data_IF_910856466697
#
_entry.id   IF_910856466697
#
_cell.length_a   1.000
_cell.length_b   1.000
_cell.length_c   1.000
_cell.angle_alpha   90.00
_cell.angle_beta   90.00
_cell.angle_gamma   90.00
#
_symmetry.space_group_name_H-M   'P 1'
#
loop_
_entity.id
_entity.type
_entity.pdbx_description
1 polymer ?
#
# COMPACT_ATOMS: atom_id res chain seq x y z
N UNK A 1 -11.85 -5.38 -12.50
CA UNK A 1 -12.69 -5.42 -14.05
C UNK A 1 -12.47 -4.46 -14.95
N UNK A 2 -12.11 -5.07 -15.65
CA UNK A 2 -11.49 -4.14 -17.02
C UNK A 2 -13.09 -3.50 -17.84
N UNK A 3 -13.49 -2.81 -18.16
CA UNK A 3 -14.46 -2.74 -19.12
C UNK A 3 -13.82 -1.80 -20.67
N UNK A 4 -13.46 -3.10 -21.50
CA UNK A 4 -13.22 -2.35 -22.84
C UNK A 4 -13.72 -1.13 -23.21
N UNK A 5 -13.46 -0.11 -23.14
CA UNK A 5 -14.45 0.98 -23.45
C UNK A 5 -13.70 2.25 -24.03
N UNK A 6 -12.81 2.65 -25.00
CA UNK A 6 -12.92 4.05 -25.83
C UNK A 6 -11.47 5.34 -24.98
N UNK A 7 -10.62 4.74 -25.09
CA UNK A 7 -9.39 5.83 -24.77
C UNK A 7 -9.91 7.22 -24.56
N UNK A 8 -10.58 7.40 -23.38
CA UNK A 8 -10.66 9.05 -22.33
C UNK A 8 -10.09 8.64 -21.75
N UNK A 9 -8.51 8.82 -21.31
CA UNK A 9 -7.68 9.37 -19.84
C UNK A 9 -8.65 10.01 -18.69
N UNK A 10 -9.19 9.08 -18.07
CA UNK A 10 -10.10 9.85 -16.74
C UNK A 10 -8.98 10.31 -16.00
N UNK A 11 -9.23 11.23 -16.10
CA UNK A 11 -8.46 11.44 -14.74
C UNK A 11 -8.99 11.08 -13.27
N UNK A 12 -8.01 10.79 -12.49
CA UNK A 12 -8.56 10.18 -10.97
C UNK A 12 -7.69 10.85 -9.50
N UNK A 13 -8.04 11.14 -9.22
CA UNK A 13 -7.58 11.03 -7.82
C UNK A 13 -6.92 9.69 -7.13
N UNK A 14 -5.94 9.13 -6.91
CA UNK A 14 -5.09 8.39 -5.78
C UNK A 14 -6.01 8.92 -4.41
N UNK A 15 -6.54 7.76 -3.87
CA UNK A 15 -7.12 8.68 -2.47
C UNK A 15 -7.22 7.18 -1.85
N UNK A 16 -5.77 6.90 -1.06
CA UNK A 16 -5.32 6.00 0.30
C UNK A 16 -5.94 6.25 1.56
N UNK A 17 -6.88 6.21 2.05
CA UNK A 17 -7.53 5.44 3.50
C UNK A 17 -6.87 4.62 4.39
N UNK A 18 -5.75 5.20 4.85
CA UNK A 18 -5.03 4.61 6.26
C UNK A 18 -5.32 5.01 7.27
N UNK A 19 -4.89 4.13 8.19
CA UNK A 19 -5.26 3.97 9.78
C UNK A 19 -4.69 5.49 10.61
N UNK A 20 -4.08 5.74 10.34
CA UNK A 20 -3.54 7.23 10.63
C UNK A 20 -3.97 8.51 9.97
N UNK A 21 -3.93 8.23 8.59
CA UNK A 21 -4.57 9.29 8.03
C UNK A 21 -5.14 8.92 6.47
N UNK A 22 -5.65 9.92 5.83
CA UNK A 22 -6.05 9.95 4.26
C UNK A 22 -5.09 10.57 3.65
N UNK A 23 -4.55 10.24 2.25
CA UNK A 23 -4.16 10.81 1.75
C UNK A 23 -4.32 10.65 0.11
N UNK A 24 -4.74 11.86 -0.98
CA UNK A 24 -5.06 12.38 -1.59
C UNK A 24 -3.69 12.71 -2.54
N UNK A 25 -3.80 12.34 -3.79
CA UNK A 25 -2.64 12.71 -4.92
C UNK A 25 -3.62 12.95 -6.46
N UNK A 26 -3.27 13.85 -6.81
CA UNK A 26 -3.88 13.95 -8.36
C UNK A 26 -2.38 14.04 -9.17
N UNK A 27 -2.59 13.39 -9.92
CA UNK A 27 -1.57 13.68 -11.81
C UNK A 27 -2.00 13.75 -12.67
N UNK A 28 -1.20 14.16 -13.96
CA UNK A 28 -1.65 14.41 -15.09
C UNK A 28 -0.55 13.68 -15.86
N UNK A 29 -0.66 13.32 -16.87
CA UNK A 29 -0.12 12.94 -17.65
C UNK A 29 0.91 14.16 -18.65
N UNK A 30 1.77 14.36 -18.94
CA UNK A 30 2.15 15.35 -20.03
C UNK A 30 3.54 14.73 -20.86
N UNK A 31 4.06 15.21 -22.31
CA UNK A 31 4.64 14.34 -23.14
C UNK A 31 6.11 14.49 -22.59
N UNK A 32 6.60 14.75 -21.55
CA UNK A 32 7.88 14.23 -20.32
C UNK A 32 7.07 13.09 -19.35
N UNK A 33 6.03 12.68 -19.27
CA UNK A 33 6.06 11.57 -18.14
C UNK A 33 4.96 12.27 -17.26
N UNK A 34 4.88 11.66 -16.30
CA UNK A 34 3.78 12.43 -15.44
C UNK A 34 4.16 13.84 -14.37
N UNK A 35 3.35 14.76 -13.96
CA UNK A 35 3.53 15.54 -13.18
C UNK A 35 2.39 15.74 -12.03
N UNK A 36 3.15 16.20 -10.80
CA UNK A 36 2.33 16.30 -9.61
C UNK A 36 1.39 17.54 -9.93
N UNK A 37 0.10 17.06 -9.91
CA UNK A 37 -1.03 18.41 -9.55
C UNK A 37 -1.58 19.13 -8.34
N UNK A 38 -1.42 18.03 -7.21
CA UNK A 38 -2.20 18.24 -6.28
C UNK A 38 -1.68 17.12 -5.27
N UNK A 39 -1.23 17.40 -4.05
CA UNK A 39 -1.58 16.04 -2.79
C UNK A 39 -1.46 16.90 -1.23
N UNK A 40 -2.51 16.13 -0.49
CA UNK A 40 -2.53 16.02 0.74
C UNK A 40 -2.74 15.33 1.78
N UNK A 41 -2.98 15.50 2.87
CA UNK A 41 -2.96 14.10 4.02
C UNK A 41 -3.47 15.22 4.93
N UNK A 42 -4.64 14.22 5.30
CA UNK A 42 -5.44 14.59 6.49
C UNK A 42 -5.35 13.68 7.87
N UNK A 43 -4.65 13.46 8.67
CA UNK A 43 -4.74 12.45 9.74
C UNK A 43 -6.25 12.63 10.40
N UNK A 44 -6.35 10.98 11.02
CA UNK A 44 -7.55 10.73 11.30
C UNK A 44 -7.16 9.94 13.30
N UNK A 45 -8.46 10.24 13.78
CA UNK A 45 -7.93 9.57 15.05
C UNK A 45 -7.94 8.38 15.69
N UNK A 46 -7.48 7.98 16.84
CA UNK A 46 -7.23 6.30 16.86
C UNK A 46 -8.91 5.75 16.41
N UNK A 47 -8.53 4.68 16.03
CA UNK A 47 -9.76 3.78 16.14
C UNK A 47 -10.74 3.89 14.85
N UNK A 48 -10.47 4.80 14.10
CA UNK A 48 -11.06 5.48 12.82
C UNK A 48 -10.98 4.64 11.95
N UNK A 49 -10.15 3.83 11.50
CA UNK A 49 -9.56 2.64 10.71
C UNK A 49 -8.98 1.66 11.46
N UNK A 50 -9.40 0.92 11.78
CA UNK A 50 -8.73 -0.64 11.92
C UNK A 50 -8.17 -2.11 11.47
N UNK A 51 -7.47 -1.87 11.19
CA UNK A 51 -6.48 -3.40 10.40
C UNK A 51 -7.43 -3.21 8.61
N UNK A 52 -7.40 -1.97 8.35
CA UNK A 52 -7.77 -1.40 7.00
C UNK A 52 -9.32 -1.72 7.28
N UNK A 53 -10.30 -1.86 8.08
CA UNK A 53 -11.87 -1.43 8.59
C UNK A 53 -12.17 -0.36 8.91
N UNK A 54 -12.79 0.38 7.71
CA UNK A 54 -13.31 1.85 8.62
C UNK A 54 -14.87 1.47 9.63
N UNK A 55 -14.25 2.45 10.67
CA UNK A 55 -15.20 1.74 11.51
C UNK A 55 -16.08 3.34 12.24
N UNK A 56 -15.35 4.36 11.43
CA UNK A 56 -15.91 5.84 11.88
C UNK A 56 -16.12 6.29 10.50
N UNK A 57 -17.48 6.17 9.89
CA UNK A 57 -17.63 6.21 8.56
C UNK A 57 -17.85 7.97 8.22
N UNK A 58 -18.66 8.55 9.06
CA UNK A 58 -18.62 9.94 8.78
C UNK A 58 -17.36 10.94 9.20
N UNK A 59 -16.93 10.07 9.99
CA UNK A 59 -15.10 11.05 10.50
C UNK A 59 -14.12 10.94 9.23
N UNK A 60 -14.00 9.25 8.28
CA UNK A 60 -13.48 9.14 6.39
C UNK A 60 -14.03 10.01 6.30
N UNK A 61 -15.40 10.07 6.14
CA UNK A 61 -16.18 11.46 4.82
C UNK A 61 -15.40 12.80 4.95
N UNK A 62 -15.62 13.13 6.16
CA UNK A 62 -15.41 14.64 6.60
C UNK A 62 -13.83 14.66 5.99
N UNK A 63 -12.85 13.94 6.64
CA UNK A 63 -11.40 14.02 6.10
C UNK A 63 -11.00 13.86 5.04
N UNK A 64 -11.73 13.15 4.23
CA UNK A 64 -11.78 12.99 2.69
C UNK A 64 -12.46 14.77 2.08
N UNK A 65 -12.98 15.29 2.52
CA UNK A 65 -13.84 16.00 2.04
C UNK A 65 -12.96 17.63 2.46
N UNK A 66 -12.25 17.88 3.02
CA UNK A 66 -11.34 18.39 4.21
C UNK A 66 -9.80 18.92 3.16
N UNK A 67 -9.47 17.32 2.64
CA UNK A 67 -8.38 17.21 1.51
C UNK A 67 -8.80 17.89 0.41
N UNK A 68 -9.96 17.79 -0.30
CA UNK A 68 -10.24 18.08 -1.59
C UNK A 68 -10.66 19.39 -1.19
N UNK A 69 -11.06 20.18 -0.56
CA UNK A 69 -11.52 21.34 0.06
C UNK A 69 -9.92 22.17 0.13
N UNK A 70 -9.06 21.77 0.96
CA UNK A 70 -8.07 22.53 1.52
C UNK A 70 -7.15 22.49 -0.01
N UNK A 71 -6.88 21.43 -0.70
CA UNK A 71 -6.18 21.59 -1.97
C UNK A 71 -6.79 21.78 -3.08
N UNK A 72 -8.14 22.29 -3.44
CA UNK A 72 -8.99 22.72 -4.42
C UNK A 72 -8.91 21.32 -5.70
N UNK A 73 -9.13 20.09 -5.23
CA UNK A 73 -9.10 19.34 -5.90
C UNK A 73 -10.75 19.05 -6.47
N UNK A 74 -10.73 19.35 -8.01
CA UNK A 74 -12.06 19.20 -8.64
C UNK A 74 -12.53 18.37 -9.05
N UNK A 75 -11.86 16.98 -9.51
CA UNK A 75 -11.99 15.94 -9.94
C UNK A 75 -13.21 15.08 -8.68
N UNK A 76 -13.59 14.86 -9.38
CA UNK A 76 -14.69 13.86 -8.27
C UNK A 76 -14.24 12.13 -8.23
N UNK A 77 -13.75 12.01 -9.73
CA UNK A 77 -13.93 10.26 -9.42
C UNK A 77 -12.50 9.75 -9.13
N UNK A 78 -12.24 9.14 -7.84
CA UNK A 78 -11.09 8.75 -7.36
C UNK A 78 -10.97 6.93 -7.65
N UNK A 79 -9.50 6.94 -7.51
CA UNK A 79 -9.28 5.46 -7.61
C UNK A 79 -8.63 5.32 -5.38
N UNK A 80 -9.41 4.21 -5.17
CA UNK A 80 -8.93 3.89 -3.77
C UNK A 80 -8.35 2.40 -4.04
N UNK A 81 -7.81 1.78 -2.99
CA UNK A 81 -7.49 0.47 -2.62
C UNK A 81 -8.18 0.01 -1.00
N UNK A 82 -8.16 -1.13 -0.81
CA UNK A 82 -8.43 -2.01 0.27
C UNK A 82 -7.12 -2.98 0.87
N UNK A 83 -7.39 -3.27 2.00
CA UNK A 83 -5.59 -4.08 2.39
C UNK A 83 -6.32 -4.78 3.54
N UNK A 84 -5.31 -5.72 4.72
CA UNK A 84 -5.51 -6.45 5.45
C UNK A 84 -6.63 -7.88 5.26
N UNK A 85 -7.02 -8.56 5.96
CA UNK A 85 -7.07 -9.71 5.97
C UNK A 85 -8.38 -10.35 4.78
N UNK A 86 -9.25 -9.19 4.50
CA UNK A 86 -10.26 -9.17 3.41
C UNK A 86 -10.00 -9.21 1.80
N UNK A 87 -8.24 -9.01 2.08
CA UNK A 87 -7.89 -9.52 0.38
C UNK A 87 -6.98 -10.68 0.40
N UNK A 88 -7.28 -11.15 -0.67
CA UNK A 88 -6.43 -12.30 -0.84
C UNK A 88 -5.43 -12.51 -2.07
N UNK A 89 -4.41 -12.28 -1.98
CA UNK A 89 -3.60 -12.70 -3.29
C UNK A 89 -3.14 -13.90 -3.73
N UNK A 90 -3.37 -14.84 -4.49
CA UNK A 90 -2.92 -15.97 -4.89
C UNK A 90 -2.56 -16.16 -6.25
N UNK A 91 -1.40 -16.57 -6.84
CA UNK A 91 -1.06 -16.80 -8.01
C UNK A 91 -1.18 -18.80 -7.67
N UNK A 92 -1.92 -19.06 -9.03
CA UNK A 92 -2.67 -20.55 -9.13
C UNK A 92 -2.12 -21.26 -10.41
N UNK A 93 -0.90 -22.09 -10.62
CA UNK A 93 -0.48 -22.42 -11.99
C UNK A 93 -2.01 -23.30 -12.45
N UNK A 94 -2.66 -23.30 -13.35
CA UNK A 94 -3.75 -23.64 -14.20
C UNK A 94 -3.53 -24.17 -15.30
N UNK A 95 -3.90 -25.54 -16.29
CA UNK A 95 -3.69 -26.21 -17.82
C UNK A 95 -4.28 -24.99 -18.47
N UNK A 96 -3.16 -24.95 -19.62
CA UNK A 96 -3.19 -23.99 -20.63
C UNK A 96 -4.61 -24.03 -21.29
N UNK A 97 -5.59 -23.09 -21.27
CA UNK A 97 -6.83 -23.38 -21.46
C UNK A 97 -7.08 -22.05 -22.43
N UNK A 98 -7.96 -21.62 -23.31
CA UNK A 98 -8.46 -20.28 -23.51
C UNK A 98 -9.24 -19.26 -22.88
N UNK A 99 -9.30 -18.26 -22.87
CA UNK A 99 -9.68 -17.27 -21.94
C UNK A 99 -11.47 -16.90 -21.94
N UNK A 100 -11.96 -17.72 -22.49
CA UNK A 100 -13.46 -18.28 -22.39
C UNK A 100 -13.32 -19.52 -21.26
N UNK A 101 -12.67 -20.31 -21.55
CA UNK A 101 -12.84 -21.54 -20.79
C UNK A 101 -12.09 -20.95 -19.18
N UNK A 102 -11.51 -20.06 -19.31
CA UNK A 102 -10.63 -19.41 -17.89
C UNK A 102 -11.70 -18.70 -17.34
N UNK A 103 -12.51 -18.19 -17.90
CA UNK A 103 -13.37 -17.29 -17.44
C UNK A 103 -14.35 -17.85 -16.51
N UNK A 104 -14.63 -19.03 -16.77
CA UNK A 104 -15.60 -19.93 -16.45
C UNK A 104 -15.29 -20.91 -15.06
N UNK A 105 -14.33 -21.02 -15.50
CA UNK A 105 -13.41 -21.83 -14.57
C UNK A 105 -12.90 -21.21 -13.49
N UNK A 106 -12.32 -19.74 -13.15
CA UNK A 106 -11.72 -19.25 -12.63
C UNK A 106 -12.43 -19.44 -10.98
N UNK A 107 -13.75 -19.04 -11.04
CA UNK A 107 -15.14 -19.49 -9.59
C UNK A 107 -14.71 -20.93 -9.00
N UNK A 108 -14.64 -21.42 -9.82
CA UNK A 108 -14.20 -22.93 -9.14
C UNK A 108 -12.86 -23.20 -8.65
N UNK A 109 -12.21 -22.76 -9.38
CA UNK A 109 -10.14 -22.63 -8.97
C UNK A 109 -10.28 -21.64 -7.91
N UNK A 110 -11.08 -20.73 -7.99
CA UNK A 110 -10.95 -19.48 -6.56
C UNK A 110 -11.28 -20.36 -5.58
N UNK A 111 -12.26 -21.31 -5.22
CA UNK A 111 -12.75 -21.75 -4.29
C UNK A 111 -12.02 -22.83 -3.23
N UNK A 112 -10.94 -23.08 -4.08
CA UNK A 112 -10.17 -24.22 -3.35
C UNK A 112 -8.77 -23.35 -2.78
N UNK A 113 -8.66 -21.84 -2.95
CA UNK A 113 -7.75 -21.19 -2.96
C UNK A 113 -7.84 -20.18 -1.66
N UNK A 114 -9.17 -19.63 -1.82
CA UNK A 114 -9.68 -18.78 -0.75
C UNK A 114 -10.23 -19.22 0.35
N UNK A 115 -10.01 -18.86 1.56
CA UNK A 115 -10.82 -19.02 2.65
C UNK A 115 -11.81 -18.72 3.25
N UNK A 116 -12.63 -18.17 2.02
CA UNK A 116 -14.13 -17.36 2.47
C UNK A 116 -14.67 -17.92 1.40
N UNK A 117 -16.41 -17.96 1.22
CA UNK A 117 -17.69 -18.34 0.52
C UNK A 117 -17.18 -17.20 -0.73
N UNK A 118 -17.28 -17.75 -1.91
CA UNK A 118 -17.10 -17.26 -3.62
C UNK A 118 -18.49 -16.52 -3.55
N UNK A 119 -19.32 -16.38 -3.05
CA UNK A 119 -20.97 -15.57 -3.22
C UNK A 119 -20.42 -14.06 -2.36
N UNK A 120 -19.76 -14.78 -1.22
CA UNK A 120 -19.38 -13.39 -0.60
C UNK A 120 -17.87 -12.56 -0.62
N UNK A 121 -17.27 -12.47 -2.20
CA UNK A 121 -16.01 -11.80 -2.46
C UNK A 121 -16.29 -11.96 -3.76
N UNK A 122 -15.70 -10.45 -4.10
CA UNK A 122 -15.33 -9.79 -5.58
C UNK A 122 -14.27 -10.79 -6.00
N UNK A 123 -14.39 -11.32 -6.87
CA UNK A 123 -12.86 -12.07 -7.68
C UNK A 123 -12.35 -11.45 -8.71
N UNK A 124 -11.65 -10.74 -8.93
CA UNK A 124 -10.78 -10.74 -9.86
C UNK A 124 -9.39 -11.68 -10.46
N UNK A 125 -9.28 -11.69 -11.92
CA UNK A 125 -7.94 -12.64 -12.13
C UNK A 125 -7.10 -12.02 -13.18
N UNK A 126 -5.45 -12.18 -13.37
CA UNK A 126 -4.93 -11.56 -14.35
C UNK A 126 -4.07 -12.57 -14.59
N UNK A 127 -3.86 -12.97 -16.12
CA UNK A 127 -3.07 -14.33 -16.61
C UNK A 127 -1.95 -13.14 -16.71
N UNK A 128 -0.65 -13.91 -15.98
CA UNK A 128 0.97 -13.56 -15.83
C UNK A 128 1.47 -14.24 -16.93
N UNK A 129 1.84 -15.52 -17.07
CA UNK A 129 2.32 -16.08 -17.96
C UNK A 129 1.74 -16.84 -18.23
N UNK A 130 1.76 -17.59 -20.32
CA UNK A 130 1.56 -18.36 -20.50
C UNK A 130 2.67 -20.08 -21.07
N UNK A 131 3.10 -20.90 -20.69
CA UNK A 131 4.59 -21.78 -20.94
C UNK A 131 3.69 -22.83 -21.19
N UNK A 132 4.20 -23.32 -22.54
CA UNK A 132 3.84 -24.96 -22.84
C UNK A 132 2.66 -25.18 -22.77
N UNK A 133 2.02 -26.38 -21.82
CA UNK A 133 0.85 -26.97 -21.46
C UNK A 133 0.34 -26.13 -19.92
N UNK A 134 1.05 -25.08 -19.36
CA UNK A 134 0.37 -24.36 -18.19
C UNK A 134 0.24 -22.96 -18.50
N UNK A 135 -0.23 -22.24 -17.74
CA UNK A 135 -0.61 -20.86 -17.17
C UNK A 135 -0.63 -20.45 -15.92
N UNK A 136 0.44 -19.16 -15.65
CA UNK A 136 0.34 -18.76 -14.60
C UNK A 136 -1.03 -17.63 -14.06
N UNK A 137 -1.94 -17.91 -13.40
CA UNK A 137 -2.98 -16.62 -12.80
C UNK A 137 -3.07 -16.09 -11.66
N UNK A 138 -2.97 -15.30 -11.46
CA UNK A 138 -3.33 -13.88 -10.62
C UNK A 138 -4.90 -13.80 -10.13
N UNK A 139 -5.22 -15.01 -8.97
CA UNK A 139 -6.18 -14.94 -8.26
C UNK A 139 -6.35 -13.48 -6.68
N UNK A 140 -7.28 -12.64 -7.52
CA UNK A 140 -7.79 -11.31 -6.42
C UNK A 140 -8.90 -11.75 -5.91
N UNK A 141 -9.37 -11.49 -4.65
CA UNK A 141 -10.98 -11.74 -4.14
C UNK A 141 -10.70 -10.88 -2.53
N UNK A 142 -12.01 -10.07 -2.61
CA UNK A 142 -11.84 -9.19 -1.34
C UNK A 142 -13.18 -9.37 -0.92
N UNK A 143 -13.69 -9.27 -0.11
CA UNK A 143 -14.76 -9.22 0.65
C UNK A 143 -15.74 -8.32 0.35
N UNK A 144 -16.89 -8.49 -0.18
CA UNK A 144 -18.13 -7.53 -0.89
C UNK A 144 -18.50 -6.38 0.29
N UNK A 145 -18.49 -6.98 1.26
CA UNK A 145 -18.96 -5.86 2.82
C UNK A 145 -17.69 -5.09 2.84
N UNK A 146 -16.19 -5.23 2.68
CA UNK A 146 -15.21 -4.16 2.29
C UNK A 146 -15.37 -2.96 1.42
N UNK A 147 -15.59 -4.17 0.45
CA UNK A 147 -15.55 -2.61 -1.01
C UNK A 147 -16.79 -2.11 -1.03
N UNK A 148 -18.40 -2.57 -0.36
CA UNK A 148 -19.16 -1.72 0.09
C UNK A 148 -18.63 -0.65 0.92
N UNK A 149 -18.59 -0.89 2.31
CA UNK A 149 -18.04 0.61 2.98
C UNK A 149 -16.92 1.23 3.00
N UNK A 150 -16.34 0.84 2.22
CA UNK A 150 -15.21 1.81 0.89
C UNK A 150 -16.01 2.41 0.23
N UNK A 151 -17.00 1.97 -0.77
CA UNK A 151 -17.31 3.14 -1.91
C UNK A 151 -18.25 3.63 -1.16
N UNK A 152 -19.19 3.10 -0.02
CA UNK A 152 -20.12 3.97 0.60
C UNK A 152 -19.69 5.36 1.12
N UNK A 153 -18.56 5.36 1.70
CA UNK A 153 -17.70 6.31 2.90
C UNK A 153 -17.32 7.27 1.44
N UNK A 154 -16.96 6.83 0.20
CA UNK A 154 -16.78 7.96 -0.65
C UNK A 154 -17.94 8.41 -1.18
N UNK A 155 -18.98 7.62 -1.39
CA UNK A 155 -19.98 8.48 -1.86
C UNK A 155 -20.57 9.65 -1.03
N UNK A 156 -20.60 9.05 0.38
CA UNK A 156 -20.84 10.18 1.55
C UNK A 156 -20.32 11.43 1.07
N UNK A 157 -18.49 11.28 0.89
CA UNK A 157 -17.75 12.47 0.95
C UNK A 157 -17.76 13.09 -0.68
N UNK A 158 -19.32 12.71 -1.28
CA UNK A 158 -19.29 13.64 -3.04
C UNK A 158 -18.67 12.61 -4.04
N UNK A 159 -17.67 11.52 -3.92
CA UNK A 159 -16.66 11.23 -4.77
C UNK A 159 -17.10 10.05 -5.62
N UNK A 160 -17.08 9.73 -6.26
CA UNK A 160 -17.20 8.24 -7.38
C UNK A 160 -16.05 7.55 -7.35
N UNK A 161 -16.18 6.23 -6.81
CA UNK A 161 -15.57 5.45 -7.12
C UNK A 161 -15.19 4.99 -8.51
N UNK A 162 -14.06 5.03 -8.76
CA UNK A 162 -14.20 4.40 -10.46
C UNK A 162 -13.43 3.17 -10.51
N UNK A 163 -12.25 3.26 -9.45
CA UNK A 163 -11.28 1.81 -9.05
C UNK A 163 -11.19 1.90 -7.80
N UNK A 164 -11.35 0.58 -7.55
CA UNK A 164 -11.20 -0.02 -5.96
C UNK A 164 -9.78 -1.26 -6.26
N UNK A 165 -8.64 -1.12 -5.79
CA UNK A 165 -7.15 -1.56 -6.34
C UNK A 165 -7.48 -2.55 -4.54
N UNK A 166 -5.68 -2.97 -4.82
CA UNK A 166 -5.67 -3.00 -3.49
C UNK A 166 -4.02 -2.59 -3.09
N UNK A 167 -3.81 -2.20 -2.01
CA UNK A 167 -2.69 -1.48 -1.58
C UNK A 167 -1.15 -1.87 -2.22
N UNK A 168 -1.04 -3.41 -1.96
CA UNK A 168 -0.02 -4.16 -2.90
C UNK A 168 -0.08 -3.48 -4.40
N UNK A 169 -0.84 -3.08 -5.16
CA UNK A 169 -0.70 -3.18 -6.29
C UNK A 169 -0.76 -1.50 -6.60
N UNK A 170 -1.42 -0.58 -5.53
CA UNK A 170 -0.39 0.61 -5.92
C UNK A 170 0.79 1.47 -5.43
N UNK A 171 1.20 0.05 -4.61
CA UNK A 171 2.51 -0.11 -3.79
C UNK A 171 3.48 -0.69 -4.90
N UNK A 172 3.07 -1.42 -6.05
CA UNK A 172 3.89 -1.63 -7.16
C UNK A 172 3.79 -0.87 -8.55
N UNK A 173 2.35 -0.21 -9.05
CA UNK A 173 2.38 0.59 -9.34
C UNK A 173 3.19 1.83 -9.48
N UNK A 174 3.33 2.44 -7.98
CA UNK A 174 4.15 3.65 -8.34
C UNK A 174 5.77 3.46 -8.17
N UNK A 175 6.14 1.90 -7.47
CA UNK A 175 7.80 1.89 -8.14
C UNK A 175 7.84 1.49 -9.56
N UNK A 176 6.81 0.14 -9.99
CA UNK A 176 7.11 0.32 -11.30
C UNK A 176 7.43 1.28 -12.61
N UNK A 177 6.95 2.27 -11.80
CA UNK A 177 6.81 4.22 -12.59
C UNK A 177 8.06 4.66 -12.38
N UNK A 178 8.76 4.59 -11.11
CA UNK A 178 9.54 5.45 -10.26
C UNK A 178 10.72 5.12 -10.59
N UNK A 179 10.98 3.33 -10.85
CA UNK A 179 12.71 2.74 -10.59
C UNK A 179 12.63 1.78 -12.26
N UNK A 180 11.75 1.39 -13.15
CA UNK A 180 11.86 0.64 -14.05
C UNK A 180 12.68 -0.89 -13.51
N UNK A 181 11.70 -1.39 -13.17
CA UNK A 181 11.74 -3.11 -12.57
C UNK A 181 12.84 -3.64 -13.52
N UNK A 182 13.73 -3.76 -13.11
CA UNK A 182 14.36 -5.56 -13.78
C UNK A 182 13.92 -6.61 -13.90
N UNK A 183 13.74 -7.12 -15.46
CA UNK A 183 13.02 -8.25 -15.47
C UNK A 183 13.92 -9.71 -14.61
N UNK A 184 15.21 -9.34 -14.38
CA UNK A 184 16.46 -10.32 -13.73
C UNK A 184 16.10 -10.15 -11.92
N UNK A 185 15.44 -8.89 -11.66
CA UNK A 185 16.10 -8.63 -9.83
C UNK A 185 14.35 -8.92 -9.49
N UNK A 186 14.36 -9.65 -8.35
CA UNK A 186 13.23 -9.92 -7.34
C UNK A 186 13.74 -8.83 -6.40
N UNK A 187 12.48 -8.03 -6.16
CA UNK A 187 12.32 -6.77 -5.27
C UNK A 187 11.68 -7.14 -4.15
N UNK A 188 11.14 -7.14 -2.97
CA UNK A 188 10.74 -6.84 -1.90
C UNK A 188 9.94 -5.47 -1.50
N UNK A 189 8.61 -5.46 -1.51
CA UNK A 189 8.16 -3.75 -1.44
C UNK A 189 7.37 -4.07 -0.19
N UNK A 190 7.78 -2.82 0.53
CA UNK A 190 7.17 -3.14 1.72
C UNK A 190 6.70 -1.43 2.36
N UNK A 191 5.37 -1.71 2.60
CA UNK A 191 4.28 -1.03 2.75
C UNK A 191 4.43 -0.56 4.12
N UNK A 192 5.18 -0.13 5.19
CA UNK A 192 5.37 -0.13 6.96
C UNK A 192 3.57 0.52 6.94
N UNK A 193 2.58 0.92 7.45
CA UNK A 193 1.47 1.85 7.83
C UNK A 193 1.44 1.74 9.21
N UNK A 194 0.45 2.77 9.73
CA UNK A 194 0.34 2.33 10.85
C UNK A 194 0.05 1.06 11.74
N UNK A 195 -1.26 0.49 11.21
CA UNK A 195 -1.57 -0.73 11.56
C UNK A 195 -1.32 -2.11 10.94
N UNK A 196 -1.56 -2.00 9.69
CA UNK A 196 -0.95 -3.09 8.58
C UNK A 196 0.44 -2.50 7.84
N UNK A 197 1.23 -3.77 7.51
CA UNK A 197 2.19 -3.92 6.35
C UNK A 197 2.24 -4.69 5.87
N UNK A 198 1.67 -3.82 4.37
CA UNK A 198 2.14 -4.55 3.12
C UNK A 198 3.37 -5.32 2.52
N UNK A 199 3.29 -6.38 2.49
CA UNK A 199 4.59 -6.73 1.55
C UNK A 199 3.97 -7.51 0.21
N UNK A 200 4.84 -6.96 -0.63
CA UNK A 200 4.94 -7.77 -2.15
C UNK A 200 6.03 -8.03 -2.77
N UNK A 201 6.21 -8.72 -3.46
CA UNK A 201 7.59 -9.52 -3.80
C UNK A 201 7.34 -9.39 -5.36
N UNK A 202 8.23 -9.07 -6.00
CA UNK A 202 8.10 -8.66 -7.19
C UNK A 202 9.47 -8.84 -8.23
N UNK A 203 9.11 -9.44 -9.41
CA UNK A 203 10.24 -9.59 -10.31
C UNK A 203 9.59 -8.91 -11.89
N UNK A 204 10.58 -8.22 -12.90
CA UNK A 204 9.89 -7.84 -13.69
C UNK A 204 8.99 -7.40 -14.27
N UNK A 205 8.10 -6.50 -13.17
CA UNK A 205 6.94 -6.15 -12.68
C UNK A 205 5.21 -7.47 -12.75
N UNK A 206 5.94 -8.48 -12.20
CA UNK A 206 4.87 -9.49 -11.88
C UNK A 206 5.24 -9.96 -10.16
N UNK A 207 3.95 -9.70 -9.85
CA UNK A 207 3.77 -10.06 -8.39
C UNK A 207 4.03 -11.26 -8.24
N UNK A 208 5.23 -12.01 -7.45
CA UNK A 208 5.27 -13.17 -6.94
C UNK A 208 4.44 -13.77 -5.76
N UNK A 209 4.65 -13.16 -4.86
CA UNK A 209 3.77 -13.25 -3.86
C UNK A 209 3.46 -11.66 -2.94
N UNK A 210 2.49 -11.92 -2.12
CA UNK A 210 1.65 -10.55 -1.78
C UNK A 210 1.08 -11.56 0.08
N UNK A 211 1.37 -10.70 0.66
CA UNK A 211 0.88 -10.64 2.09
C UNK A 211 0.84 -9.55 2.74
N UNK A 212 -0.43 -9.08 3.21
CA UNK A 212 -0.99 -8.11 4.33
C UNK A 212 -0.01 -8.69 6.10
N UNK A 213 -0.20 -8.28 6.78
CA UNK A 213 0.42 -8.37 8.08
C UNK A 213 -0.44 -7.01 9.22
N UNK A 214 -0.87 -7.65 10.01
CA UNK A 214 -1.76 -6.40 10.82
C UNK A 214 -0.14 -6.27 12.16
N UNK A 215 0.33 -5.87 11.77
CA UNK A 215 1.94 -4.96 12.11
C UNK A 215 2.24 -3.53 11.81
N UNK A 216 2.36 -2.68 12.50
CA UNK A 216 3.33 -1.66 11.89
C UNK A 216 3.00 0.27 13.59
N UNK A 217 2.97 0.74 13.18
CA UNK A 217 3.32 1.63 13.94
C UNK A 217 2.80 2.21 14.87
N UNK A 218 1.62 1.76 15.28
CA UNK A 218 0.72 1.83 16.26
C UNK A 218 1.82 1.07 17.60
N UNK A 219 2.56 0.15 17.46
CA UNK A 219 2.72 -0.98 17.96
C UNK A 219 4.21 -0.03 19.22
N UNK A 220 4.79 1.09 18.19
CA UNK A 220 5.82 1.65 18.90
C UNK A 220 5.12 2.64 19.74
N UNK A 221 4.02 3.22 19.10
CA UNK A 221 3.06 3.98 19.78
C UNK A 221 2.65 3.41 21.27
N UNK A 222 1.61 2.20 20.96
CA UNK A 222 1.56 1.65 22.52
C UNK A 222 2.91 0.80 23.29
N UNK A 223 3.85 0.50 22.90
CA UNK A 223 4.97 0.71 23.19
C UNK A 223 5.46 1.87 24.29
N UNK A 224 5.71 2.70 23.41
CA UNK A 224 6.34 4.11 24.37
C UNK A 224 5.29 5.04 25.63
N UNK A 225 3.74 4.87 25.05
CA UNK A 225 2.66 4.76 26.23
C UNK A 225 2.97 3.75 27.43
N UNK A 226 2.77 3.09 27.23
CA UNK A 226 2.78 1.59 27.84
C UNK A 226 3.56 1.71 29.19
N UNK A 227 5.37 1.96 28.40
CA UNK A 227 6.73 1.70 29.35
C UNK A 227 7.11 3.27 29.71
N UNK A 228 6.68 3.96 29.57
CA UNK A 228 7.03 5.23 29.79
C UNK A 228 5.64 6.43 30.47
N UNK A 229 4.34 5.79 30.42
CA UNK A 229 3.63 6.45 30.71
C UNK A 229 3.34 7.87 30.00
N UNK A 230 3.17 7.36 28.84
CA UNK A 230 2.96 8.85 27.79
C UNK A 230 1.38 9.18 27.44
N UNK A 231 1.26 10.03 27.09
CA UNK A 231 0.03 10.52 26.43
C UNK A 231 0.67 10.12 25.00
N UNK A 232 -0.58 9.69 24.02
CA UNK A 232 -0.73 8.93 22.71
C UNK A 232 0.23 10.02 21.43
N UNK A 233 -0.14 11.85 21.93
CA UNK A 233 0.95 12.65 20.78
C UNK A 233 2.67 12.46 21.47
N UNK A 234 2.66 12.36 22.62
CA UNK A 234 4.08 12.68 23.10
C UNK A 234 4.60 11.40 22.80
N UNK A 235 4.53 10.04 22.72
CA UNK A 235 4.04 8.84 22.09
C UNK A 235 4.78 9.05 20.65
N UNK A 236 3.83 9.71 19.78
CA UNK A 236 3.93 9.68 18.68
C UNK A 236 4.92 11.14 18.07
N UNK A 237 5.35 11.73 19.26
CA UNK A 237 6.49 12.61 18.66
C UNK A 237 7.74 11.80 19.07
N UNK A 238 7.78 11.31 20.24
CA UNK A 238 8.85 10.33 20.22
C UNK A 238 9.42 9.42 19.18
N UNK A 239 8.39 9.09 18.72
CA UNK A 239 8.04 7.49 17.93
C UNK A 239 9.00 8.10 16.73
N UNK A 240 8.33 9.76 16.26
CA UNK A 240 9.02 10.20 14.89
C UNK A 240 10.32 11.05 15.13
N UNK A 241 11.44 10.93 16.26
CA UNK A 241 12.33 11.19 16.50
C UNK A 241 12.23 12.55 17.75
N UNK A 242 11.42 13.16 18.24
CA UNK A 242 11.39 14.21 18.52
C UNK A 242 12.06 13.32 20.18
N UNK A 243 12.21 14.65 21.33
CA UNK A 243 12.91 14.31 22.02
C UNK A 243 11.74 15.12 23.32
N UNK A 244 11.29 14.58 24.62
CA UNK A 244 11.13 14.95 25.84
C UNK A 244 12.23 15.07 27.03
N UNK A 245 11.96 15.93 27.95
CA UNK A 245 12.49 16.38 29.00
C UNK A 245 12.76 14.78 29.97
N UNK A 246 11.68 14.26 29.94
CA UNK A 246 11.37 13.16 30.89
C UNK A 246 11.88 11.88 30.20
N UNK A 247 12.49 11.73 29.44
CA UNK A 247 12.81 10.43 28.25
C UNK A 247 14.38 10.56 28.40
N UNK A 248 14.86 9.77 28.03
CA UNK A 248 16.49 9.74 27.60
C UNK A 248 16.99 9.14 26.63
N UNK A 249 17.58 9.24 25.94
CA UNK A 249 17.43 8.38 24.59
C UNK A 249 17.83 7.44 24.20
N UNK A 250 18.36 6.41 25.83
CA UNK A 250 18.30 5.36 25.76
C UNK A 250 17.05 4.63 25.84
N UNK A 251 16.38 4.75 26.79
CA UNK A 251 15.03 4.36 27.30
C UNK A 251 14.15 4.43 25.57
N UNK A 252 14.37 5.32 25.35
CA UNK A 252 13.38 5.43 23.56
C UNK A 252 14.04 5.06 22.61
N UNK A 253 15.18 4.21 22.70
CA UNK A 253 15.56 3.85 21.75
C UNK A 253 15.44 1.94 22.02
N UNK A 254 16.05 1.40 23.43
CA UNK A 254 15.53 0.41 23.36
C UNK A 254 13.95 -0.28 22.95
N UNK A 255 13.11 0.86 23.41
CA UNK A 255 11.57 0.50 23.08
C UNK A 255 11.05 0.38 21.28
N UNK A 256 11.65 1.47 21.11
CA UNK A 256 12.01 1.27 19.60
C UNK A 256 12.81 0.43 18.60
N UNK A 257 14.03 -0.03 19.29
CA UNK A 257 14.48 -1.65 18.97
C UNK A 257 14.00 -2.55 19.03
N UNK A 258 13.21 -2.81 20.14
CA UNK A 258 12.21 -4.01 20.64
C UNK A 258 11.05 -4.09 19.87
N UNK A 259 10.46 -3.12 19.66
CA UNK A 259 9.17 -2.75 18.33
C UNK A 259 9.47 -3.39 17.16
N UNK A 260 10.81 -2.87 16.60
CA UNK A 260 11.42 -2.50 15.52
C UNK A 260 12.04 -4.66 15.34
N UNK A 261 12.10 -4.97 16.09
CA UNK A 261 12.65 -6.42 15.74
C UNK A 261 10.97 -7.35 15.36
N UNK A 262 10.43 -7.24 16.00
CA UNK A 262 9.01 -7.69 16.01
C UNK A 262 8.85 -7.51 14.70
N UNK A 263 8.75 -6.21 13.78
CA UNK A 263 8.68 -5.75 12.52
C UNK A 263 9.53 -6.51 11.72
N UNK A 264 10.81 -6.75 12.38
CA UNK A 264 11.75 -7.71 11.45
C UNK A 264 11.37 -8.91 11.17
N UNK A 265 11.15 -9.35 12.45
CA UNK A 265 10.32 -10.92 12.61
C UNK A 265 9.84 -11.59 11.49
N UNK A 266 8.27 -10.50 11.24
CA UNK A 266 7.27 -11.06 10.60
C UNK A 266 7.64 -10.56 9.15
N UNK A 267 8.35 -10.02 8.76
CA UNK A 267 9.27 -9.79 7.45
C UNK A 267 9.80 -11.10 6.67
N UNK A 268 11.03 -11.36 8.38
CA UNK A 268 11.73 -12.35 7.74
C UNK A 268 10.61 -14.16 7.09
N UNK A 269 9.54 -13.67 8.43
CA UNK A 269 8.65 -15.32 8.30
C UNK A 269 8.00 -15.25 6.86
N UNK A 270 7.65 -14.39 6.27
CA UNK A 270 7.19 -13.92 5.09
C UNK A 270 8.27 -14.52 3.86
N UNK A 271 9.25 -13.74 4.16
CA UNK A 271 10.79 -13.78 3.10
C UNK A 271 11.30 -15.69 3.23
N UNK A 272 10.92 -16.27 4.36
CA UNK A 272 11.37 -17.62 4.28
C UNK A 272 10.21 -18.62 3.87
N UNK A 273 8.96 -18.32 4.11
CA UNK A 273 7.28 -18.75 3.52
C UNK A 273 7.75 -18.19 1.95
N UNK A 274 8.05 -17.19 1.34
CA UNK A 274 8.52 -17.50 0.20
C UNK A 274 9.45 -18.12 -0.61
N UNK A 275 10.34 -17.67 -0.10
CA UNK A 275 11.81 -19.41 -0.33
C UNK A 275 11.59 -20.57 -0.44
N UNK A 276 10.61 -20.97 0.49
CA UNK A 276 10.22 -22.17 0.85
C UNK A 276 9.52 -22.37 -0.14
N UNK A 277 8.56 -21.62 -1.17
CA UNK A 277 7.08 -21.52 -2.14
C UNK A 277 7.40 -21.31 -3.64
N UNK A 278 8.86 -20.36 -3.49
CA UNK A 278 9.19 -20.09 -4.43
C UNK A 278 10.38 -20.85 -5.57
N UNK A 279 10.14 -21.60 -6.32
CA UNK A 279 11.03 -22.23 -6.44
C UNK A 279 12.28 -21.67 -7.28
N UNK A 280 13.39 -21.66 -6.09
CA UNK A 280 15.09 -20.91 -6.49
C UNK A 280 14.98 -19.44 -6.53
N UNK A 281 13.95 -18.78 -6.19
CA UNK A 281 13.78 -17.05 -5.76
C UNK A 281 14.28 -16.74 -5.23
N UNK A 282 15.06 -15.46 -5.45
CA UNK A 282 15.85 -15.04 -4.03
C UNK A 282 15.39 -13.35 -4.27
N UNK A 283 15.10 -12.81 -3.05
CA UNK A 283 15.27 -11.18 -2.71
C UNK A 283 16.71 -10.71 -2.69
N UNK A 284 16.66 -9.50 -3.74
CA UNK A 284 17.86 -9.34 -3.83
C UNK A 284 18.07 -7.43 -3.23
N UNK A 285 16.38 -6.96 -2.86
CA UNK A 285 16.55 -5.84 -2.94
C UNK A 285 15.30 -5.67 -2.27
N UNK A 286 15.67 -4.55 -0.91
CA UNK A 286 13.90 -4.11 -0.31
C UNK A 286 14.04 -2.40 -0.35
N UNK A 287 12.36 -2.56 -1.13
CA UNK A 287 11.92 -1.02 -1.14
C UNK A 287 10.99 -0.89 -0.16
N UNK A 288 11.76 0.19 1.06
CA UNK A 288 10.29 0.72 2.07
C UNK A 288 9.56 1.39 1.54
N UNK A 289 8.48 1.60 2.46
CA UNK A 289 7.52 2.77 1.70
C UNK A 289 6.62 3.09 3.68
N UNK A 290 5.81 3.48 3.53
CA UNK A 290 4.47 4.14 4.84
C UNK A 290 5.37 4.64 5.77
N UNK A 291 4.64 5.22 6.62
CA UNK A 291 4.67 6.49 7.73
C UNK A 291 6.03 5.82 8.49
N UNK A 292 6.02 4.52 9.39
CA UNK A 292 6.70 3.53 9.32
C UNK A 292 7.91 3.55 9.09
N UNK A 293 8.26 3.47 8.11
CA UNK A 293 9.70 3.97 7.26
C UNK A 293 10.51 4.64 8.09
N UNK A 294 10.10 5.71 8.38
CA UNK A 294 10.90 7.38 9.42
C UNK A 294 10.87 7.08 10.87
N UNK A 295 10.23 5.85 11.42
CA UNK A 295 11.19 5.69 12.98
C UNK A 295 12.74 5.54 12.96
N UNK A 296 13.39 6.06 13.65
CA UNK A 296 14.46 5.91 13.86
C UNK A 296 15.33 4.68 14.07
N UNK A 297 15.92 4.40 12.84
CA UNK A 297 16.87 2.84 13.12
C UNK A 297 16.37 1.87 12.34
N UNK A 298 14.94 2.05 12.39
CA UNK A 298 14.22 0.91 11.74
C UNK A 298 14.88 0.41 10.00
N UNK A 299 15.54 1.86 9.16
CA UNK A 299 15.81 1.04 7.89
C UNK A 299 17.34 0.59 7.79
N UNK A 300 17.62 0.91 8.97
CA UNK A 300 19.42 0.50 9.22
C UNK A 300 19.54 -1.14 9.50
N UNK A 301 18.57 -1.23 10.53
CA UNK A 301 18.35 -2.42 11.26
C UNK A 301 17.89 -3.51 10.24
N UNK A 302 16.89 -2.79 9.11
CA UNK A 302 16.53 -4.38 7.88
C UNK A 302 17.87 -4.18 6.95
N UNK A 303 18.50 -3.20 6.68
CA UNK A 303 19.91 -3.73 6.16
C UNK A 303 20.82 -4.76 7.18
N UNK A 304 21.12 -4.54 8.15
CA UNK A 304 21.97 -5.47 8.98
C UNK A 304 21.13 -6.78 8.84
N UNK A 305 19.77 -6.71 9.28
CA UNK A 305 19.25 -8.34 9.52
C UNK A 305 19.14 -9.07 8.28
N UNK A 306 18.67 -8.48 6.88
CA UNK A 306 18.60 -8.74 5.95
C UNK A 306 19.84 -9.27 5.00
N UNK A 307 21.22 -8.50 5.27
CA UNK A 307 22.06 -8.21 4.44
C UNK A 307 22.11 -7.98 2.97
N UNK A 308 21.36 -6.99 2.55
CA UNK A 308 20.68 -6.54 1.37
C UNK A 308 20.56 -5.71 1.52
N UNK A 309 20.77 -4.67 -0.22
CA UNK A 309 20.29 -2.98 -0.03
C UNK A 309 18.70 -2.75 0.19
N UNK A 310 18.47 -2.09 1.44
CA UNK A 310 17.24 -1.93 1.67
C UNK A 310 17.19 -0.07 1.34
N UNK A 311 15.98 0.27 0.93
CA UNK A 311 15.94 1.78 0.62
C UNK A 311 15.04 2.21 0.57
N UNK A 312 14.46 3.59 0.91
CA UNK A 312 13.11 3.99 0.60
C UNK A 312 12.65 4.26 -0.50
N UNK A 313 11.23 4.19 -0.60
CA UNK A 313 11.07 4.20 -2.14
C UNK A 313 10.59 5.87 -2.69
N UNK A 314 10.67 6.60 -3.29
CA UNK A 314 10.35 7.82 -3.50
C UNK A 314 9.46 8.03 -4.71
N UNK A 315 7.70 8.09 -4.24
CA UNK A 315 7.60 8.11 -5.13
C UNK A 315 7.07 9.04 -6.30
N UNK A 316 8.42 10.10 -6.39
CA UNK A 316 8.13 11.27 -7.07
C UNK A 316 9.68 11.12 -8.17
N UNK A 317 10.16 10.11 -8.20
CA UNK A 317 11.79 9.72 -8.48
C UNK A 317 11.35 10.59 -10.11
N UNK A 318 10.65 9.98 -11.00
CA UNK A 318 10.06 10.27 -11.88
C UNK A 318 8.86 11.27 -12.15
N UNK A 319 8.74 11.85 -11.32
CA UNK A 319 7.23 12.61 -11.58
C UNK A 319 7.78 14.37 -11.22
N UNK A 320 6.56 14.59 -12.10
CA UNK A 320 7.72 16.07 -12.38
C UNK A 320 6.80 17.05 -11.49
N UNK A 321 7.45 17.83 -10.49
CA UNK A 321 7.31 18.40 -9.54
C UNK A 321 7.55 20.30 -9.82
N UNK A 322 6.51 20.85 -9.85
CA UNK A 322 6.61 22.20 -10.08
C UNK A 322 7.39 22.88 -8.75
N UNK A 323 8.12 23.64 -8.44
CA UNK A 323 8.86 24.22 -7.65
C UNK A 323 8.15 25.33 -7.01
N UNK A 324 7.03 26.17 -8.22
CA UNK A 324 6.20 27.12 -7.41
C UNK A 324 5.05 27.19 -6.74
N UNK A 325 4.53 25.75 -6.57
CA UNK A 325 3.50 25.29 -6.30
C UNK A 325 3.78 24.54 -5.24
N UNK A 326 4.73 23.37 -4.86
CA UNK A 326 4.87 22.42 -3.67
C UNK A 326 5.90 22.92 -2.93
N UNK A 327 5.88 23.11 -1.95
CA UNK A 327 7.28 22.82 -1.22
C UNK A 327 8.00 21.63 -1.64
N UNK A 328 9.04 21.64 -1.48
CA UNK A 328 10.18 20.58 -1.64
C UNK A 328 10.35 19.83 -0.39
N UNK A 329 10.12 20.56 0.88
CA UNK A 329 10.66 20.00 2.32
C UNK A 329 9.39 19.56 2.52
N UNK A 330 8.59 19.87 2.10
CA UNK A 330 6.67 19.12 2.38
C UNK A 330 6.89 17.94 1.75
N UNK A 331 7.20 17.67 0.47
CA UNK A 331 7.46 16.80 -0.13
C UNK A 331 8.42 15.65 0.03
N UNK A 332 9.60 15.64 0.64
CA UNK A 332 10.27 15.20 1.10
C UNK A 332 10.23 14.67 2.14
N UNK A 333 9.45 15.44 2.78
CA UNK A 333 8.63 14.64 4.97
C UNK A 333 7.24 13.38 4.14
N UNK A 334 6.47 13.72 3.07
CA UNK A 334 5.72 13.38 3.12
C UNK A 334 5.70 11.99 1.96
N UNK A 335 6.48 12.10 1.31
CA UNK A 335 7.04 10.88 -0.03
C UNK A 335 7.05 9.52 0.46
N UNK A 336 7.20 9.04 1.50
CA UNK A 336 6.87 7.35 1.83
C UNK A 336 5.56 7.65 2.53
N UNK A 337 4.61 8.17 2.30
CA UNK A 337 3.45 7.95 2.81
C UNK A 337 2.61 7.85 1.39
N UNK A 338 2.96 8.93 0.38
CA UNK A 338 2.09 8.81 -0.66
C UNK A 338 2.19 7.88 -1.59
N UNK A 339 3.32 6.74 -1.46
CA UNK A 339 3.38 5.62 -2.27
C UNK A 339 2.35 5.45 -2.94
N UNK A 340 1.44 4.78 -1.87
CA UNK A 340 -0.12 3.58 -2.45
C UNK A 340 -1.06 5.32 -3.02
N UNK A 341 -0.88 6.48 -2.52
CA UNK A 341 -2.19 7.23 -3.60
C UNK A 341 -1.10 7.36 -4.34
N UNK A 342 0.13 7.77 -4.85
CA UNK A 342 0.88 7.90 -6.34
C UNK A 342 0.35 7.34 -7.33
N UNK A 343 0.41 5.37 -6.88
CA UNK A 343 0.27 4.18 -7.34
C UNK A 343 -1.08 4.29 -8.52
N UNK A 344 -2.50 4.78 -7.02
CA UNK A 344 -3.34 4.67 -7.44
C UNK A 344 -3.82 6.02 -7.91
N UNK A 345 -3.03 6.82 -8.09
CA UNK A 345 -3.53 7.95 -9.31
C UNK A 345 -3.01 7.95 -10.59
N UNK A 346 -1.89 6.77 -10.60
CA UNK A 346 -1.21 6.40 -11.57
C UNK A 346 -2.70 5.28 -12.60
N UNK A 347 -3.43 4.87 -11.66
CA UNK A 347 -4.80 4.23 -12.53
C UNK A 347 -5.76 5.22 -13.74
N UNK A 348 -5.53 6.34 -13.57
CA UNK A 348 -5.79 7.49 -14.35
C UNK A 348 -5.13 7.25 -15.87
N UNK A 349 -4.44 6.46 -16.30
CA UNK A 349 -3.66 6.82 -17.44
C UNK A 349 -3.57 4.69 -18.15
N UNK A 350 -4.03 3.92 -17.30
CA UNK A 350 -4.60 2.56 -18.15
C UNK A 350 -5.36 2.46 -19.49
#
# INVERSE_FOLDING_TARGET
MWLPGGKKSRQLVGLDIGSSSIKAVELKSTKAGYELVSFGMEPLAQDTVVDGAIMDAPQVANAITKIFDAEKIKTKNVATSVSGHSVIVKRVPLPLMTEEELYDRIPSEASQHIPFDITDVNLSYQLLEAMDAQMDVLLVAVKKDKILNHTNVLAQAGKTPVVVDIDAFGLQNCFEVNYEPDAGQTVALLNIGASVMNINIVRGGIPLFTRGVSVGGNQYTDALQKELDLSFDDAERLKKGDTLPTVTDEQKGQILRSVSDILTLEIQKTFDFFRATASGENIQRIMVAGGTARVPGLVDLLREEFAMPVEELNPFRKVLINPGKHSEDQIRELAPRLVVAVGLALRSFD
#
